data_IF_185855499162
#
_entry.id   IF_185855499162
#
_cell.length_a   1.000
_cell.length_b   1.000
_cell.length_c   1.000
_cell.angle_alpha   90.00
_cell.angle_beta   90.00
_cell.angle_gamma   90.00
#
_symmetry.space_group_name_H-M   'P 1'
#
loop_
_entity.id
_entity.type
_entity.pdbx_description
1 polymer ?
#
# COMPACT_ATOMS: atom_id res chain seq x y z
N UNK A 1 -3.02 5.70 -33.16
CA UNK A 1 -3.88 6.48 -32.36
C UNK A 1 -2.78 7.55 -31.13
N UNK A 2 -3.25 9.07 -31.10
CA UNK A 2 -2.71 9.54 -30.71
C UNK A 2 -2.75 9.70 -29.48
N UNK A 3 -2.04 9.08 -28.80
CA UNK A 3 -1.77 8.75 -27.05
C UNK A 3 -1.92 9.72 -26.58
N UNK A 4 -0.80 11.04 -26.22
CA UNK A 4 -1.01 12.42 -25.96
C UNK A 4 -2.60 12.78 -25.91
N UNK A 5 -2.69 13.39 -26.79
CA UNK A 5 -4.45 13.92 -26.92
C UNK A 5 -5.15 12.97 -26.40
N UNK A 6 -5.09 11.41 -26.89
CA UNK A 6 -6.26 10.86 -25.25
C UNK A 6 -6.27 11.12 -24.60
N UNK A 7 -4.94 10.72 -23.75
CA UNK A 7 -4.58 10.99 -22.32
C UNK A 7 -4.91 11.83 -21.93
N UNK A 8 -5.10 13.81 -22.39
CA UNK A 8 -5.57 14.96 -22.07
C UNK A 8 -6.74 14.43 -22.27
N UNK A 9 -7.56 14.24 -23.13
CA UNK A 9 -9.09 14.06 -22.70
C UNK A 9 -9.42 13.47 -21.82
N UNK A 10 -8.82 12.40 -21.48
CA UNK A 10 -9.21 11.70 -20.42
C UNK A 10 -8.99 12.47 -19.03
N UNK A 11 -7.66 13.05 -18.75
CA UNK A 11 -7.13 14.26 -18.10
C UNK A 11 -8.47 15.12 -17.88
N UNK A 12 -8.80 15.85 -18.56
CA UNK A 12 -9.69 16.78 -18.88
C UNK A 12 -11.21 16.39 -18.08
N UNK A 13 -11.54 15.22 -18.73
CA UNK A 13 -12.65 14.75 -18.19
C UNK A 13 -12.79 14.44 -16.52
N UNK A 14 -11.93 13.82 -16.36
CA UNK A 14 -11.52 14.09 -14.63
C UNK A 14 -11.15 14.99 -14.03
N UNK A 15 -10.75 15.88 -14.74
CA UNK A 15 -10.52 17.16 -13.97
C UNK A 15 -11.88 17.62 -13.68
N UNK A 16 -12.62 17.94 -14.81
CA UNK A 16 -14.48 17.99 -14.53
C UNK A 16 -14.91 17.55 -13.46
N UNK A 17 -14.86 16.21 -13.48
CA UNK A 17 -15.34 15.50 -12.92
C UNK A 17 -15.26 16.01 -11.46
N UNK A 18 -13.68 15.63 -10.89
CA UNK A 18 -13.29 15.68 -9.76
C UNK A 18 -14.06 17.60 -9.06
N UNK A 19 -14.49 18.17 -9.68
CA UNK A 19 -14.79 19.49 -8.98
C UNK A 19 -16.22 18.70 -8.49
N UNK A 20 -17.34 18.37 -8.96
CA UNK A 20 -18.80 18.12 -9.04
C UNK A 20 -18.22 16.95 -8.15
N UNK A 21 -17.51 15.95 -8.00
CA UNK A 21 -17.22 14.64 -7.00
C UNK A 21 -17.29 15.37 -5.82
N UNK A 22 -16.51 16.62 -5.56
CA UNK A 22 -15.84 17.04 -4.44
C UNK A 22 -16.61 17.49 -3.33
N UNK A 23 -17.84 17.77 -3.86
CA UNK A 23 -19.31 18.58 -3.07
C UNK A 23 -20.50 17.28 -3.02
N UNK A 24 -20.50 15.88 -3.52
CA UNK A 24 -21.57 14.83 -3.58
C UNK A 24 -21.35 14.65 -1.84
N UNK A 25 -23.15 14.61 -1.64
CA UNK A 25 -23.16 13.91 -0.47
C UNK A 25 -23.01 12.41 -0.05
N UNK A 26 -22.22 12.27 1.00
CA UNK A 26 -21.60 10.62 1.53
C UNK A 26 -22.74 9.90 1.00
N UNK A 27 -23.93 10.16 0.85
CA UNK A 27 -25.38 9.08 0.46
C UNK A 27 -24.78 8.86 -0.74
N UNK A 28 -25.04 9.73 -1.92
CA UNK A 28 -24.74 9.25 -2.86
C UNK A 28 -23.29 8.26 -3.37
N UNK A 29 -22.08 9.04 -2.82
CA UNK A 29 -20.80 8.09 -2.67
C UNK A 29 -21.44 6.52 -2.68
N UNK A 30 -22.01 6.20 -1.43
CA UNK A 30 -21.88 5.10 -0.32
C UNK A 30 -23.06 4.23 -1.54
N UNK A 31 -24.14 4.81 -1.78
CA UNK A 31 -24.62 3.90 -2.77
C UNK A 31 -24.06 3.82 -4.03
N UNK A 32 -23.17 4.22 -4.67
CA UNK A 32 -22.41 4.25 -5.75
C UNK A 32 -21.13 2.89 -5.60
N UNK A 33 -20.92 3.16 -4.43
CA UNK A 33 -20.17 2.00 -4.14
C UNK A 33 -20.96 0.66 -4.17
N UNK A 34 -22.25 0.37 -3.40
CA UNK A 34 -22.83 -0.54 -3.27
C UNK A 34 -23.31 -0.78 -4.56
N UNK A 35 -23.57 -0.15 -5.82
CA UNK A 35 -24.02 -0.46 -7.09
C UNK A 35 -22.60 -0.87 -8.08
N UNK A 36 -21.50 -0.40 -7.74
CA UNK A 36 -20.49 -1.08 -8.13
C UNK A 36 -20.33 -2.32 -7.70
N UNK A 37 -19.98 -2.74 -6.33
CA UNK A 37 -20.36 -4.11 -5.68
C UNK A 37 -21.03 -5.36 -6.24
N UNK A 38 -22.47 -4.72 -6.66
CA UNK A 38 -23.40 -5.55 -6.70
C UNK A 38 -23.08 -5.59 -8.99
N UNK A 39 -22.35 -4.95 -9.42
CA UNK A 39 -22.07 -5.25 -10.72
C UNK A 39 -21.06 -5.70 -10.93
N UNK A 40 -20.09 -5.89 -10.11
CA UNK A 40 -18.78 -6.97 -9.91
C UNK A 40 -19.38 -8.56 -10.21
N UNK A 41 -20.24 -8.50 -8.61
CA UNK A 41 -21.10 -10.09 -8.98
C UNK A 41 -22.03 -10.48 -9.66
N UNK A 42 -22.91 -9.26 -10.14
CA UNK A 42 -23.76 -9.68 -11.23
C UNK A 42 -23.18 -10.02 -12.77
N UNK A 43 -22.05 -9.38 -13.25
CA UNK A 43 -21.13 -9.96 -14.03
C UNK A 43 -20.07 -10.69 -13.83
N UNK A 44 -19.58 -11.21 -12.92
CA UNK A 44 -18.65 -11.70 -13.06
C UNK A 44 -18.00 -12.86 -13.71
N UNK A 45 -18.77 -13.30 -14.94
CA UNK A 45 -18.83 -14.34 -15.97
C UNK A 45 -17.80 -13.16 -17.11
N UNK A 46 -18.29 -11.92 -17.36
CA UNK A 46 -17.45 -11.20 -17.94
C UNK A 46 -16.26 -11.01 -17.37
N UNK A 47 -15.82 -10.33 -16.41
CA UNK A 47 -14.56 -10.59 -15.57
C UNK A 47 -13.42 -11.99 -15.43
N UNK A 48 -14.24 -12.97 -15.53
CA UNK A 48 -13.49 -13.94 -15.48
C UNK A 48 -13.14 -14.43 -17.12
N UNK A 49 -13.96 -14.41 -18.00
CA UNK A 49 -13.53 -14.63 -18.99
C UNK A 49 -12.34 -13.78 -19.64
N UNK A 50 -12.66 -12.57 -19.30
CA UNK A 50 -11.13 -11.54 -19.82
C UNK A 50 -10.26 -11.79 -19.40
N UNK A 51 -10.26 -12.33 -18.14
CA UNK A 51 -9.19 -12.65 -16.80
C UNK A 51 -8.45 -14.14 -17.78
N UNK A 52 -9.40 -14.80 -17.90
CA UNK A 52 -8.64 -16.65 -18.60
C UNK A 52 -8.31 -16.11 -19.78
N UNK A 53 -8.41 -14.98 -20.52
CA UNK A 53 -7.46 -14.91 -22.03
C UNK A 53 -6.01 -13.96 -21.62
N UNK A 54 -6.32 -12.86 -20.27
CA UNK A 54 -4.95 -12.54 -19.67
C UNK A 54 -4.40 -13.61 -19.50
N UNK A 55 -4.65 -14.51 -18.89
CA UNK A 55 -4.07 -15.72 -17.75
C UNK A 55 -3.24 -16.58 -19.06
N UNK A 56 -3.75 -17.26 -19.88
CA UNK A 56 -3.76 -17.65 -21.20
C UNK A 56 -2.26 -17.44 -22.09
N UNK A 57 -2.43 -15.76 -21.94
CA UNK A 57 -1.16 -14.96 -22.91
C UNK A 57 -0.03 -15.02 -22.18
N UNK A 58 -0.29 -14.77 -20.38
CA UNK A 58 0.75 -14.80 -19.56
C UNK A 58 1.78 -15.78 -19.42
N UNK A 59 0.87 -17.24 -19.49
CA UNK A 59 1.12 -18.82 -19.44
C UNK A 59 2.04 -18.53 -20.74
N UNK A 60 1.51 -18.40 -21.90
CA UNK A 60 2.61 -18.24 -23.15
C UNK A 60 3.79 -17.59 -23.37
N UNK A 61 3.69 -16.89 -22.26
CA UNK A 61 5.12 -15.75 -22.29
C UNK A 61 5.80 -15.93 -20.79
N UNK A 62 5.96 -17.48 -20.56
CA UNK A 62 6.39 -18.14 -19.30
C UNK A 62 6.39 -17.22 -18.24
N UNK A 63 5.45 -16.39 -17.77
CA UNK A 63 5.61 -15.64 -16.85
C UNK A 63 6.10 -16.93 -15.62
N UNK A 64 6.27 -16.19 -14.19
CA UNK A 64 6.70 -16.89 -13.03
C UNK A 64 5.01 -17.36 -12.54
N UNK A 65 5.02 -18.65 -11.58
CA UNK A 65 4.07 -18.53 -10.78
C UNK A 65 3.31 -18.08 -9.88
N UNK A 66 4.30 -17.12 -9.21
CA UNK A 66 3.99 -16.28 -8.00
C UNK A 66 3.11 -14.83 -8.89
N UNK A 67 3.36 -14.55 -10.49
CA UNK A 67 2.76 -13.63 -11.06
C UNK A 67 1.88 -14.57 -11.83
N UNK A 68 1.20 -15.24 -11.75
CA UNK A 68 0.00 -15.85 -12.11
C UNK A 68 -1.02 -16.01 -11.30
N UNK A 69 -0.60 -15.91 -10.11
CA UNK A 69 -1.50 -16.33 -9.01
C UNK A 69 -1.68 -14.82 -8.84
N UNK A 70 -0.98 -13.90 -8.79
CA UNK A 70 -1.50 -12.14 -8.79
C UNK A 70 -2.63 -12.17 -9.54
N UNK A 71 -2.43 -12.91 -10.90
CA UNK A 71 -3.12 -11.75 -12.08
C UNK A 71 -4.36 -12.76 -11.89
N UNK A 72 -4.52 -13.94 -11.35
CA UNK A 72 -5.70 -14.60 -11.50
C UNK A 72 -6.80 -14.02 -10.71
N UNK A 73 -7.97 -14.15 -11.63
CA UNK A 73 -8.97 -14.16 -10.31
C UNK A 73 -9.80 -15.42 -10.38
N UNK A 74 -11.12 -15.54 -9.33
CA UNK A 74 -12.06 -16.75 -9.45
C UNK A 74 -12.87 -15.81 -8.85
N UNK A 75 -14.24 -16.41 -8.66
CA UNK A 75 -15.30 -16.08 -7.61
C UNK A 75 -14.87 -15.41 -6.50
N UNK A 76 -14.47 -15.94 -5.70
CA UNK A 76 -14.15 -15.97 -4.54
C UNK A 76 -13.43 -14.38 -4.53
N UNK A 77 -12.46 -14.20 -5.09
CA UNK A 77 -11.72 -12.95 -5.78
C UNK A 77 -12.42 -11.65 -6.12
N UNK A 78 -13.35 -12.19 -6.89
CA UNK A 78 -14.23 -11.05 -7.67
C UNK A 78 -15.16 -10.82 -6.13
N UNK A 79 -15.96 -11.73 -5.61
CA UNK A 79 -16.70 -11.43 -3.96
C UNK A 79 -15.52 -10.86 -3.32
N UNK A 80 -14.47 -10.63 -2.97
CA UNK A 80 -13.56 -9.93 -2.01
C UNK A 80 -13.37 -8.86 -2.48
N UNK A 81 -13.51 -8.39 -3.54
CA UNK A 81 -13.01 -7.26 -4.44
C UNK A 81 -14.83 -6.49 -4.32
N UNK A 82 -16.11 -7.21 -4.59
CA UNK A 82 -17.33 -6.81 -3.88
C UNK A 82 -17.18 -6.15 -2.59
N UNK A 83 -16.79 -7.18 -2.02
CA UNK A 83 -17.05 -6.65 -0.71
C UNK A 83 -15.94 -5.44 0.17
N UNK A 84 -15.01 -5.61 -0.63
CA UNK A 84 -13.75 -4.47 -0.21
C UNK A 84 -14.88 -3.08 -0.78
N UNK A 85 -15.52 -2.97 -1.72
CA UNK A 85 -16.36 -1.89 -1.89
C UNK A 85 -17.57 -1.45 -0.65
N UNK A 86 -18.25 -2.51 -0.05
CA UNK A 86 -19.19 -2.58 0.35
C UNK A 86 -18.77 -2.00 1.80
N UNK A 87 -17.25 -2.93 2.19
CA UNK A 87 -16.70 -2.46 3.18
C UNK A 87 -16.52 -0.45 3.40
N UNK A 88 -15.91 -0.13 2.45
CA UNK A 88 -15.29 0.98 1.84
C UNK A 88 -16.79 2.03 2.11
N UNK A 89 -17.81 1.66 1.12
CA UNK A 89 -18.86 2.31 1.77
C UNK A 89 -19.23 2.67 3.03
N UNK A 90 -19.50 1.70 3.97
CA UNK A 90 -19.44 1.44 5.58
C UNK A 90 -18.52 2.73 6.28
N UNK A 91 -17.38 2.86 5.83
CA UNK A 91 -16.35 3.73 6.64
C UNK A 91 -16.62 5.57 6.38
N UNK A 92 -16.36 5.71 7.78
CA UNK A 92 -16.43 7.06 7.40
C UNK A 92 -16.43 7.98 6.58
N UNK A 93 -16.75 8.88 6.09
CA UNK A 93 -16.52 9.76 4.83
C UNK A 93 -15.60 10.82 5.34
N UNK A 94 -14.04 11.18 5.13
CA UNK A 94 -13.71 12.17 5.51
C UNK A 94 -13.62 13.69 5.24
N UNK A 95 -14.22 13.46 4.13
CA UNK A 95 -14.92 14.67 3.54
C UNK A 95 -15.39 15.95 4.58
N UNK A 96 -15.25 16.90 4.76
CA UNK A 96 -15.53 18.20 5.61
C UNK A 96 -15.16 17.57 6.90
N UNK A 97 -14.39 16.92 7.92
CA UNK A 97 -14.28 16.65 9.15
C UNK A 97 -13.61 17.64 9.14
N UNK A 98 -13.60 18.39 10.26
CA UNK A 98 -12.47 19.61 10.94
C UNK A 98 -11.91 18.74 11.90
N UNK A 99 -10.96 18.84 11.98
CA UNK A 99 -9.40 18.86 13.29
C UNK A 99 -8.78 20.03 14.42
N UNK A 100 -9.49 21.69 13.68
CA UNK A 100 -8.77 22.41 14.10
C UNK A 100 -10.00 23.47 14.17
N UNK A 101 -10.10 23.99 14.93
CA UNK A 101 -10.96 25.29 15.51
C UNK A 101 -10.70 26.35 15.92
N UNK A 102 -10.63 27.62 15.88
CA UNK A 102 -9.97 28.88 16.79
C UNK A 102 -10.52 30.36 16.62
N UNK A 103 -11.01 30.89 16.66
CA UNK A 103 -11.55 32.35 16.84
C UNK A 103 -10.26 33.39 17.87
N UNK A 104 -9.86 34.02 16.44
CA UNK A 104 -8.59 34.80 16.84
C UNK A 104 -8.86 36.34 17.95
N UNK A 105 -8.59 37.44 18.33
CA UNK A 105 -8.37 37.65 19.20
C UNK A 105 -9.44 39.09 18.33
N UNK A 106 -8.62 39.13 16.83
CA UNK A 106 -9.57 40.37 16.42
C UNK A 106 -11.16 39.79 16.29
N UNK A 107 -11.61 38.69 16.18
CA UNK A 107 -12.86 38.20 15.77
C UNK A 107 -12.82 37.28 14.65
N UNK A 108 -12.22 36.71 13.87
CA UNK A 108 -12.14 35.90 12.72
C UNK A 108 -12.05 34.53 13.53
N UNK A 109 -13.18 33.60 12.84
CA UNK A 109 -13.17 32.29 13.37
C UNK A 109 -12.45 31.12 12.29
N UNK A 110 -11.44 30.81 12.45
CA UNK A 110 -10.75 29.49 11.74
C UNK A 110 -11.39 27.90 11.71
N UNK A 111 -11.42 27.27 10.86
CA UNK A 111 -11.82 25.96 10.70
C UNK A 111 -10.81 25.39 9.60
N UNK A 112 -10.19 24.23 9.94
CA UNK A 112 -9.88 23.42 9.17
C UNK A 112 -10.52 21.80 8.83
N UNK A 113 -10.85 21.72 7.94
CA UNK A 113 -11.82 20.95 7.11
C UNK A 113 -10.78 19.98 6.24
N UNK A 114 -11.33 18.76 6.43
CA UNK A 114 -10.57 17.93 4.75
C UNK A 114 -10.94 18.24 3.77
N UNK A 115 -10.32 18.09 2.30
CA UNK A 115 -10.91 18.22 1.18
C UNK A 115 -10.12 17.30 0.34
N UNK A 116 -10.96 16.64 -0.91
CA UNK A 116 -10.38 15.66 -1.63
C UNK A 116 -9.05 16.43 -1.59
N UNK A 117 -7.89 15.65 -2.63
CA UNK A 117 -6.79 15.64 -3.48
C UNK A 117 -7.17 16.15 -4.61
N UNK A 118 -8.52 15.69 -5.04
CA UNK A 118 -8.58 16.26 -6.75
C UNK A 118 -8.44 15.32 -8.00
N UNK A 119 -7.51 15.07 -8.68
CA UNK A 119 -7.57 13.99 -9.29
C UNK A 119 -6.42 13.08 -9.41
N UNK A 120 -6.37 11.54 -9.10
CA UNK A 120 -5.56 10.88 -8.35
C UNK A 120 -4.93 9.91 -9.66
N UNK A 121 -4.01 9.59 -10.10
CA UNK A 121 -3.04 8.70 -10.93
C UNK A 121 -2.71 7.65 -10.44
N UNK A 122 -3.42 6.45 -10.65
CA UNK A 122 -2.55 5.24 -10.10
C UNK A 122 -2.46 3.86 -11.08
N UNK A 123 -0.47 4.10 -11.24
CA UNK A 123 -0.08 3.18 -11.98
C UNK A 123 0.21 1.76 -10.97
N UNK A 124 -0.51 0.64 -11.70
CA UNK A 124 0.30 -0.10 -11.26
C UNK A 124 0.24 -1.75 -12.10
N UNK A 125 0.81 -2.73 -11.18
CA UNK A 125 1.18 -3.97 -12.43
C UNK A 125 0.01 -4.92 -11.92
N UNK A 126 0.16 -6.60 -12.51
CA UNK A 126 -0.42 -7.62 -12.32
C UNK A 126 -1.66 -7.53 -11.09
N UNK A 127 -2.06 -6.76 -10.70
CA UNK A 127 -3.21 -6.94 -9.86
C UNK A 127 -4.91 -6.51 -10.16
N UNK A 128 -5.44 -7.35 -10.91
CA UNK A 128 -7.13 -6.27 -11.42
C UNK A 128 -7.67 -6.06 -10.65
N UNK A 129 -7.65 -6.92 -9.00
CA UNK A 129 -8.49 -6.41 -7.59
C UNK A 129 -7.95 -4.69 -7.35
N UNK A 130 -6.63 -4.51 -7.56
CA UNK A 130 -6.40 -2.98 -7.60
C UNK A 130 -7.41 -1.95 -8.43
N UNK A 131 -7.84 -1.91 -9.65
CA UNK A 131 -8.66 -1.49 -10.01
C UNK A 131 -9.54 -1.34 -9.62
N UNK A 132 -10.59 -1.96 -8.63
CA UNK A 132 -11.85 -1.97 -7.79
C UNK A 132 -11.18 -1.35 -6.39
N UNK A 133 -10.26 -1.67 -5.55
CA UNK A 133 -9.75 -0.61 -4.39
C UNK A 133 -9.63 0.34 -4.46
N UNK A 134 -8.70 0.60 -5.69
CA UNK A 134 -8.63 2.54 -6.05
C UNK A 134 -9.85 3.04 -6.58
N UNK A 135 -10.46 2.51 -7.54
CA UNK A 135 -12.05 3.42 -7.34
C UNK A 135 -12.79 3.56 -6.29
N UNK A 136 -13.03 2.26 -5.46
CA UNK A 136 -13.64 2.88 -4.40
C UNK A 136 -13.18 4.27 -3.12
N UNK A 137 -11.70 3.61 -2.79
CA UNK A 137 -11.18 4.28 -2.59
C UNK A 137 -11.35 5.54 -2.64
N UNK A 138 -10.68 6.19 -3.64
CA UNK A 138 -10.45 7.54 -4.73
C UNK A 138 -12.35 8.33 -4.60
N UNK A 139 -12.98 7.24 -4.96
CA UNK A 139 -14.57 8.05 -4.84
C UNK A 139 -14.96 7.76 -3.54
N UNK A 140 -14.67 7.72 -2.60
CA UNK A 140 -15.59 7.58 -1.34
C UNK A 140 -14.49 8.75 -0.59
N UNK A 141 -13.46 8.96 -1.14
CA UNK A 141 -12.53 10.54 -0.39
C UNK A 141 -12.61 11.38 -1.43
N UNK A 142 -13.97 11.21 -2.34
CA UNK A 142 -14.00 12.50 -2.99
C UNK A 142 -13.14 12.69 -4.67
N UNK A 143 -12.61 11.98 -4.94
CA UNK A 143 -11.32 12.13 -5.68
C UNK A 143 -11.52 11.52 -7.16
N UNK A 144 -11.29 12.09 -8.38
CA UNK A 144 -11.21 11.15 -9.72
C UNK A 144 -10.57 10.94 -9.37
N UNK A 145 -10.28 9.49 -10.30
CA UNK A 145 -9.18 8.72 -10.60
C UNK A 145 -8.47 8.31 -11.89
N UNK A 146 -7.60 8.23 -12.47
CA UNK A 146 -7.13 7.70 -13.73
C UNK A 146 -6.00 6.36 -13.23
N UNK A 147 -7.08 5.22 -13.99
CA UNK A 147 -6.16 4.05 -13.70
C UNK A 147 -4.97 3.72 -14.91
N UNK A 148 -3.86 3.42 -14.50
CA UNK A 148 -2.95 2.54 -15.53
C UNK A 148 -2.87 1.13 -14.68
N UNK A 149 -3.53 0.14 -15.28
CA UNK A 149 -2.98 -0.99 -15.19
C UNK A 149 -1.50 -2.39 -16.06
N UNK A 150 -0.94 -2.66 -15.66
CA UNK A 150 -0.14 -3.33 -16.68
C UNK A 150 -0.72 -4.72 -17.54
N UNK A 151 0.01 -4.58 -18.46
CA UNK A 151 -0.20 -4.84 -19.68
C UNK A 151 -0.68 -6.37 -19.60
N UNK A 152 -0.31 -7.12 -19.02
CA UNK A 152 -0.95 -8.56 -18.42
C UNK A 152 -2.03 -8.83 -18.14
N UNK A 153 -2.55 -7.81 -17.50
CA UNK A 153 -4.10 -7.47 -17.07
C UNK A 153 -5.00 -6.43 -17.52
N UNK A 154 -5.18 -6.06 -18.88
CA UNK A 154 -5.45 -5.22 -19.92
C UNK A 154 -6.79 -5.81 -20.06
N UNK A 155 -7.69 -6.81 -20.20
CA UNK A 155 -9.07 -7.52 -20.51
C UNK A 155 -9.50 -7.25 -19.45
N UNK A 156 -8.92 -8.26 -18.42
CA UNK A 156 -9.76 -7.98 -17.06
C UNK A 156 -9.31 -6.61 -16.09
N UNK A 157 -8.65 -5.68 -16.40
CA UNK A 157 -9.00 -4.56 -15.79
C UNK A 157 -9.97 -3.36 -16.64
N UNK A 158 -10.08 -3.47 -17.99
CA UNK A 158 -11.01 -3.10 -19.07
C UNK A 158 -12.08 -3.68 -18.30
N UNK A 159 -12.72 -4.95 -18.52
CA UNK A 159 -13.98 -5.40 -17.93
C UNK A 159 -14.11 -4.86 -16.69
N UNK A 160 -13.39 -4.98 -15.60
CA UNK A 160 -13.54 -4.46 -14.63
C UNK A 160 -14.09 -2.72 -14.41
N UNK A 161 -12.96 -1.72 -14.58
CA UNK A 161 -13.23 -0.49 -14.72
C UNK A 161 -14.46 -0.47 -15.51
N UNK A 162 -14.94 -0.81 -16.58
CA UNK A 162 -16.10 -0.62 -17.36
C UNK A 162 -17.47 -0.83 -16.51
N UNK A 163 -17.42 -1.47 -15.92
CA UNK A 163 -18.47 -2.17 -14.94
C UNK A 163 -18.68 -1.42 -13.61
N UNK A 164 -17.52 -0.54 -13.22
CA UNK A 164 -17.85 0.05 -11.93
C UNK A 164 -18.23 1.02 -12.50
N UNK A 165 -17.68 2.14 -13.92
CA UNK A 165 -17.56 3.46 -13.94
C UNK A 165 -19.04 3.48 -14.53
N UNK A 166 -19.88 2.30 -14.93
CA UNK A 166 -21.34 2.82 -15.44
C UNK A 166 -22.12 2.28 -14.37
N UNK A 167 -21.56 1.26 -13.34
CA UNK A 167 -22.93 1.61 -12.06
C UNK A 167 -22.37 2.31 -11.23
N UNK A 168 -21.57 3.21 -10.98
CA UNK A 168 -21.25 4.29 -10.77
C UNK A 168 -21.75 5.68 -11.08
N UNK A 169 -21.71 6.06 -12.62
CA UNK A 169 -22.49 6.74 -13.31
C UNK A 169 -23.75 6.69 -13.32
N UNK A 170 -24.34 5.84 -13.42
CA UNK A 170 -25.95 5.60 -13.21
C UNK A 170 -26.18 5.97 -12.02
N UNK A 171 -25.77 5.46 -10.62
CA UNK A 171 -26.13 6.14 -9.22
C UNK A 171 -25.77 7.26 -8.60
N UNK A 172 -25.85 8.51 -9.70
CA UNK A 172 -25.23 9.82 -9.65
C UNK A 172 -23.64 10.20 -9.49
N UNK A 173 -22.62 9.17 -9.64
CA UNK A 173 -21.07 9.84 -9.42
C UNK A 173 -20.70 10.77 -11.29
N UNK A 174 -20.38 11.97 -11.04
CA UNK A 174 -20.43 12.51 -12.78
C UNK A 174 -19.42 11.81 -13.25
N UNK A 175 -19.63 11.59 -14.38
CA UNK A 175 -19.10 11.18 -15.24
C UNK A 175 -17.38 11.56 -15.88
N UNK A 176 -16.74 10.42 -15.86
CA UNK A 176 -15.38 11.06 -16.12
C UNK A 176 -14.78 11.04 -14.72
N UNK A 177 -15.35 10.42 -13.38
CA UNK A 177 -14.68 10.03 -11.89
C UNK A 177 -13.70 9.29 -12.62
N UNK A 178 -14.34 7.94 -12.92
CA UNK A 178 -13.20 6.78 -13.12
C UNK A 178 -12.68 6.61 -14.63
N UNK A 179 -11.54 6.51 -15.05
CA UNK A 179 -10.78 6.90 -16.23
C UNK A 179 -10.39 5.64 -16.36
N UNK A 180 -10.18 4.48 -17.33
CA UNK A 180 -9.07 3.74 -17.45
C UNK A 180 -8.29 3.92 -18.65
N UNK A 181 -6.97 3.89 -18.86
CA UNK A 181 -6.35 3.42 -19.14
C UNK A 181 -6.33 2.26 -20.77
N UNK A 182 -7.12 2.35 -21.46
CA UNK A 182 -7.47 1.02 -22.12
C UNK A 182 -6.16 0.81 -23.44
N UNK A 183 -5.22 0.76 -23.28
CA UNK A 183 -3.98 0.43 -23.92
C UNK A 183 -2.59 0.40 -23.41
N UNK A 184 -1.77 -0.58 -23.93
CA UNK A 184 -0.70 -0.84 -23.23
C UNK A 184 0.58 -0.01 -22.84
N UNK A 185 0.51 0.78 -24.16
CA UNK A 185 1.97 1.73 -24.39
C UNK A 185 2.41 2.04 -23.26
N UNK A 186 3.97 2.11 -22.95
CA UNK A 186 4.39 2.16 -22.05
C UNK A 186 4.33 4.34 -22.40
N UNK A 187 4.37 5.07 -23.35
CA UNK A 187 4.45 6.30 -23.50
C UNK A 187 2.85 6.74 -22.65
N UNK A 188 2.08 6.06 -22.44
CA UNK A 188 0.72 6.52 -21.58
C UNK A 188 1.39 6.83 -19.94
N UNK A 189 2.33 5.78 -19.99
CA UNK A 189 2.98 6.35 -18.64
C UNK A 189 3.91 7.52 -18.17
N UNK A 190 4.87 7.48 -19.31
CA UNK A 190 5.06 8.64 -19.26
C UNK A 190 4.51 10.15 -20.01
N UNK A 191 3.31 9.96 -20.53
CA UNK A 191 2.30 11.21 -20.80
C UNK A 191 1.83 11.19 -19.21
N UNK A 192 1.32 10.33 -18.66
CA UNK A 192 0.76 10.61 -17.46
C UNK A 192 1.49 11.38 -16.13
N UNK A 193 2.99 10.82 -16.49
CA UNK A 193 3.89 11.62 -15.32
C UNK A 193 3.74 13.06 -15.63
N UNK A 194 3.79 13.56 -16.67
CA UNK A 194 3.59 14.77 -16.72
C UNK A 194 2.36 15.97 -16.93
N UNK A 195 1.39 15.46 -16.67
CA UNK A 195 -0.03 15.82 -16.56
C UNK A 195 -0.58 16.63 -15.65
N UNK A 196 0.75 17.32 -15.44
CA UNK A 196 0.39 18.54 -14.46
C UNK A 196 -0.84 20.07 -14.69
N UNK A 197 -1.48 20.12 -13.82
CA UNK A 197 -2.42 21.27 -13.49
C UNK A 197 -3.73 19.90 -14.10
N UNK A 198 -3.94 18.52 -14.73
CA UNK A 198 -5.40 17.82 -14.71
C UNK A 198 -4.75 17.15 -13.96
N UNK A 199 -3.35 16.05 -13.24
CA UNK A 199 -3.55 15.03 -12.05
C UNK A 199 -3.15 16.38 -11.10
N UNK A 200 -3.74 15.81 -9.03
CA UNK A 200 -2.59 16.62 -8.43
C UNK A 200 -1.75 15.38 -7.73
N UNK A 201 -1.89 14.34 -7.99
CA UNK A 201 -1.19 12.90 -7.15
C UNK A 201 -0.84 12.06 -8.30
N UNK A 202 0.17 11.55 -8.31
CA UNK A 202 -0.05 10.13 -8.53
C UNK A 202 0.59 9.07 -7.87
N UNK A 203 0.09 7.50 -7.52
CA UNK A 203 0.42 6.20 -7.20
C UNK A 203 1.26 5.23 -7.64
N UNK A 204 2.24 5.30 -7.68
CA UNK A 204 2.41 3.81 -8.15
C UNK A 204 2.50 2.50 -7.23
N UNK A 205 1.90 1.49 -7.62
CA UNK A 205 1.82 0.01 -7.33
C UNK A 205 2.53 -1.00 -7.87
N UNK A 206 3.75 -1.24 -7.50
CA UNK A 206 4.16 -1.83 -8.27
C UNK A 206 5.71 -2.47 -7.58
N UNK A 207 6.17 -3.12 -8.19
CA UNK A 207 7.75 -3.61 -7.87
C UNK A 207 8.53 -2.26 -7.88
N UNK A 208 9.60 -2.33 -6.85
CA UNK A 208 10.93 -1.24 -6.63
C UNK A 208 11.33 -0.56 -8.23
N UNK A 209 11.48 -1.18 -9.49
CA UNK A 209 11.90 -0.71 -10.53
C UNK A 209 10.51 0.55 -11.28
N UNK A 210 9.22 0.12 -10.88
CA UNK A 210 8.47 0.91 -11.20
C UNK A 210 8.05 2.22 -11.03
N UNK A 211 8.35 2.25 -9.32
CA UNK A 211 8.16 3.39 -7.94
C UNK A 211 9.28 3.92 -7.91
N UNK A 212 10.61 3.58 -8.18
CA UNK A 212 11.90 4.37 -8.68
C UNK A 212 11.37 5.04 -9.96
N UNK A 213 11.32 4.25 -11.16
CA UNK A 213 11.07 5.05 -12.15
C UNK A 213 9.90 6.17 -12.39
N UNK A 214 8.94 6.31 -11.51
CA UNK A 214 8.02 7.09 -11.57
C UNK A 214 8.14 8.45 -10.19
N UNK A 215 9.08 7.99 -9.00
CA UNK A 215 9.37 8.76 -8.71
C UNK A 215 10.79 9.67 -9.04
N UNK A 216 11.05 9.42 -10.38
CA UNK A 216 12.68 10.15 -10.51
C UNK A 216 11.61 11.07 -11.40
N UNK A 217 11.12 10.66 -12.48
CA UNK A 217 10.62 11.11 -14.07
C UNK A 217 9.12 11.96 -13.75
N UNK A 218 8.30 11.92 -12.36
CA UNK A 218 7.31 12.44 -12.64
C UNK A 218 7.60 13.79 -12.61
N UNK A 219 6.55 15.17 -13.76
CA UNK A 219 6.46 16.21 -12.80
C UNK A 219 4.89 16.60 -12.32
N UNK A 220 4.06 15.56 -11.83
CA UNK A 220 3.25 15.43 -10.73
C UNK A 220 3.57 14.84 -9.56
N UNK A 221 3.42 15.78 -8.77
CA UNK A 221 3.52 15.15 -6.62
C UNK A 221 3.12 13.14 -7.01
N UNK A 222 4.29 12.78 -6.19
CA UNK A 222 4.42 11.31 -6.47
C UNK A 222 3.73 11.23 -5.01
N UNK A 223 3.20 10.12 -4.13
CA UNK A 223 2.98 9.23 -2.83
C UNK A 223 3.57 8.37 -3.50
N UNK A 224 4.45 7.12 -2.79
CA UNK A 224 5.44 6.28 -2.85
C UNK A 224 4.80 5.60 -2.11
N UNK A 225 4.85 3.83 -2.73
CA UNK A 225 3.98 2.72 -1.80
C UNK A 225 5.22 1.97 -1.99
N UNK A 226 6.14 1.98 -0.44
CA UNK A 226 7.58 1.69 -0.35
C UNK A 226 7.23 0.07 -0.42
N UNK A 227 8.48 -0.72 -1.09
CA UNK A 227 9.17 -1.85 -0.70
C UNK A 227 9.58 -2.08 0.83
N UNK A 228 9.37 -3.57 0.88
CA UNK A 228 9.57 -4.02 2.40
C UNK A 228 10.62 -4.69 3.07
N UNK A 229 12.13 -3.65 3.34
CA UNK A 229 13.04 -4.71 4.34
C UNK A 229 12.19 -4.48 5.43
N UNK A 230 11.46 -5.40 6.16
CA UNK A 230 10.92 -5.58 7.55
C UNK A 230 12.33 -5.59 8.56
N UNK A 231 12.35 -5.57 9.49
CA UNK A 231 13.08 -6.20 10.50
C UNK A 231 12.44 -6.24 11.74
N UNK A 232 12.74 -7.85 12.09
CA UNK A 232 12.65 -8.00 14.08
C UNK A 232 13.83 -8.32 14.86
N UNK A 233 13.68 -7.21 15.64
CA UNK A 233 15.15 -8.03 16.91
C UNK A 233 13.92 -8.57 17.71
N UNK A 234 15.20 -9.38 18.22
CA UNK A 234 14.58 -10.40 19.24
C UNK A 234 15.85 -10.73 20.53
N UNK A 235 15.42 -9.38 21.45
CA UNK A 235 16.03 -8.91 22.68
C UNK A 235 16.53 -10.21 23.72
N UNK A 236 17.14 -10.01 23.96
CA UNK A 236 18.06 -10.30 25.73
C UNK A 236 16.91 -10.82 26.54
N UNK A 237 15.77 -10.36 26.58
CA UNK A 237 14.80 -10.37 27.84
C UNK A 237 13.74 -11.24 27.22
N UNK A 238 13.71 -11.45 25.82
CA UNK A 238 12.99 -11.85 25.11
C UNK A 238 12.04 -13.24 25.35
N UNK A 239 10.71 -13.30 25.44
CA UNK A 239 10.58 -14.74 25.50
C UNK A 239 10.50 -15.08 24.45
N UNK A 240 11.36 -16.67 24.43
CA UNK A 240 11.74 -16.69 22.72
C UNK A 240 11.12 -17.69 22.21
N UNK A 241 9.81 -18.57 23.03
CA UNK A 241 8.77 -19.41 22.32
C UNK A 241 7.50 -18.39 21.28
N UNK A 242 7.31 -17.10 22.49
CA UNK A 242 6.77 -15.71 21.58
C UNK A 242 7.65 -15.18 20.46
N UNK A 243 9.12 -15.38 20.24
CA UNK A 243 9.75 -14.73 19.63
C UNK A 243 9.60 -15.52 18.28
N UNK A 244 9.52 -16.98 18.02
CA UNK A 244 9.43 -17.80 17.06
C UNK A 244 8.13 -17.81 16.98
N UNK A 245 6.75 -18.11 17.41
CA UNK A 245 5.91 -18.15 16.94
C UNK A 245 5.75 -16.63 16.18
N UNK A 246 6.17 -15.14 16.74
CA UNK A 246 6.22 -14.03 15.75
C UNK A 246 7.03 -14.12 14.73
N UNK A 247 8.11 -14.31 14.60
CA UNK A 247 9.21 -14.78 13.48
C UNK A 247 8.85 -15.64 12.50
N UNK A 248 7.98 -16.68 12.60
CA UNK A 248 7.31 -17.64 11.83
C UNK A 248 5.78 -16.86 11.39
N UNK A 249 5.46 -16.33 12.03
CA UNK A 249 4.52 -15.74 11.49
C UNK A 249 4.68 -14.35 10.47
N UNK A 250 5.85 -13.76 10.91
CA UNK A 250 6.13 -12.61 10.13
C UNK A 250 6.83 -12.79 8.40
N UNK A 251 7.58 -14.07 8.84
CA UNK A 251 7.85 -14.55 7.63
C UNK A 251 7.06 -15.62 6.27
N UNK A 252 6.65 -16.60 7.16
CA UNK A 252 6.10 -17.81 6.70
C UNK A 252 4.80 -17.59 6.63
N UNK A 253 3.86 -16.57 6.73
CA UNK A 253 2.22 -16.08 6.69
C UNK A 253 1.48 -16.24 5.23
N UNK A 254 2.75 -15.44 4.85
CA UNK A 254 2.52 -14.53 3.16
C UNK A 254 4.19 -13.79 3.05
N UNK A 255 5.10 -14.62 2.39
CA UNK A 255 6.14 -13.98 2.08
C UNK A 255 6.15 -13.12 1.22
N UNK A 256 5.57 -12.61 -0.07
CA UNK A 256 5.25 -11.87 -1.00
C UNK A 256 5.29 -10.55 -0.57
N UNK A 257 4.85 -10.42 0.25
CA UNK A 257 4.36 -9.02 0.80
C UNK A 257 4.85 -8.49 1.64
N UNK A 258 5.16 -6.53 1.36
CA UNK A 258 5.82 -5.71 1.64
C UNK A 258 6.26 -5.53 3.40
N UNK A 259 5.05 -6.35 4.11
CA UNK A 259 4.96 -6.61 5.08
C UNK A 259 5.97 -7.58 5.85
N UNK A 260 6.53 -8.53 5.55
CA UNK A 260 6.50 -10.00 5.55
C UNK A 260 8.19 -9.36 6.14
N UNK A 261 8.50 -10.41 7.11
CA UNK A 261 9.68 -9.70 7.93
C UNK A 261 11.06 -10.40 6.25
N UNK A 262 11.83 -9.54 6.30
CA UNK A 262 13.20 -10.15 5.42
C UNK A 262 14.34 -10.27 6.65
N UNK A 263 14.64 -9.62 7.18
CA UNK A 263 15.76 -9.94 8.34
C UNK A 263 15.44 -9.88 9.81
N UNK A 264 15.77 -11.09 10.20
CA UNK A 264 16.13 -11.16 11.86
C UNK A 264 17.14 -10.97 12.84
N UNK A 265 17.37 -10.25 13.40
CA UNK A 265 18.79 -9.73 14.20
C UNK A 265 18.21 -10.83 15.67
N UNK A 266 19.31 -11.16 16.61
CA UNK A 266 19.10 -12.14 17.76
C UNK A 266 20.20 -11.38 18.54
N UNK A 267 20.01 -10.72 19.37
CA UNK A 267 20.65 -10.66 20.72
C UNK A 267 21.93 -11.80 20.84
N UNK A 268 22.90 -11.54 20.86
CA UNK A 268 24.26 -12.47 20.78
C UNK A 268 24.22 -13.28 22.98
N UNK A 269 23.89 -12.84 23.54
CA UNK A 269 23.40 -13.40 25.02
C UNK A 269 21.92 -14.98 24.64
N UNK A 270 21.41 -14.57 23.75
CA UNK A 270 20.40 -15.69 23.71
C UNK A 270 20.59 -16.42 22.11
N UNK A 271 21.08 -15.96 21.51
CA UNK A 271 21.72 -16.72 19.69
C UNK A 271 21.83 -18.22 20.07
N UNK A 272 22.67 -18.27 21.07
CA UNK A 272 22.84 -20.07 21.17
C UNK A 272 21.56 -20.94 21.19
N UNK A 273 20.70 -20.50 22.27
CA UNK A 273 19.69 -21.35 23.03
C UNK A 273 18.55 -21.11 21.66
N UNK A 274 18.49 -19.61 21.45
CA UNK A 274 17.16 -19.56 20.01
C UNK A 274 17.57 -19.63 19.17
N UNK A 275 18.53 -19.64 18.22
CA UNK A 275 18.92 -20.16 16.75
C UNK A 275 18.21 -21.79 16.81
N UNK A 276 19.07 -22.45 17.16
CA UNK A 276 18.47 -23.99 17.20
C UNK A 276 17.29 -24.21 16.75
N UNK A 277 16.60 -23.65 18.09
CA UNK A 277 14.83 -23.62 18.07
C UNK A 277 14.16 -23.05 16.65
N UNK A 278 14.58 -22.05 16.06
CA UNK A 278 14.21 -20.94 15.49
C UNK A 278 14.54 -22.06 13.78
N UNK A 279 15.36 -22.09 13.75
CA UNK A 279 15.97 -22.85 12.35
C UNK A 279 15.18 -24.10 12.44
N UNK A 280 14.37 -24.52 13.32
CA UNK A 280 14.18 -26.16 13.30
C UNK A 280 12.17 -25.60 12.91
N UNK A 281 11.49 -24.47 13.08
CA UNK A 281 10.71 -24.05 13.13
C UNK A 281 10.37 -23.57 11.90
N UNK A 282 11.40 -22.84 11.19
CA UNK A 282 11.52 -22.27 9.67
C UNK A 282 11.75 -23.46 8.88
N UNK A 283 12.49 -23.98 8.66
CA UNK A 283 12.61 -25.15 7.78
C UNK A 283 11.33 -25.71 7.90
N UNK A 284 10.53 -26.12 8.83
CA UNK A 284 9.02 -27.05 9.10
C UNK A 284 7.87 -26.05 8.01
N UNK A 285 8.55 -24.74 7.55
CA UNK A 285 8.00 -23.94 6.84
C UNK A 285 8.88 -23.45 5.69
N UNK A 286 9.87 -24.50 5.11
CA UNK A 286 10.80 -24.32 3.96
C UNK A 286 11.06 -23.33 3.66
N UNK A 287 11.31 -22.73 4.99
CA UNK A 287 12.14 -20.80 4.69
C UNK A 287 13.35 -21.72 4.95
N UNK A 288 14.11 -20.66 3.96
CA UNK A 288 15.94 -21.12 3.76
C UNK A 288 16.27 -19.30 4.40
N UNK A 289 17.17 -19.71 5.37
CA UNK A 289 17.95 -18.95 6.48
C UNK A 289 19.69 -18.63 5.49
N UNK A 290 19.54 -17.67 5.76
CA UNK A 290 21.05 -17.32 5.47
C UNK A 290 21.64 -16.22 6.54
N UNK A 291 22.75 -16.90 7.36
CA UNK A 291 23.31 -16.17 8.48
C UNK A 291 24.42 -15.36 8.32
N UNK A 292 24.90 -14.39 9.27
CA UNK A 292 25.98 -13.78 9.20
C UNK A 292 26.86 -14.93 10.63
N UNK A 293 28.25 -14.94 9.81
CA UNK A 293 29.18 -15.85 10.60
C UNK A 293 29.06 -16.40 11.71
N UNK A 294 28.38 -15.32 12.56
CA UNK A 294 28.08 -15.92 14.28
C UNK A 294 26.87 -16.60 14.47
N UNK A 295 26.13 -16.45 13.62
CA UNK A 295 24.38 -16.92 13.24
C UNK A 295 25.03 -18.87 12.86
N UNK A 296 26.03 -19.07 11.44
CA UNK A 296 26.67 -20.23 11.17
C UNK A 296 27.40 -20.56 12.17
N UNK A 297 28.26 -20.20 13.17
CA UNK A 297 29.03 -20.79 13.88
C UNK A 297 28.08 -21.31 14.76
N UNK A 298 26.79 -21.07 15.16
CA UNK A 298 25.86 -21.51 15.69
C UNK A 298 24.83 -23.25 15.42
N UNK A 299 24.53 -22.66 14.19
CA UNK A 299 23.69 -23.31 13.07
C UNK A 299 24.40 -23.48 11.83
N UNK A 300 25.32 -24.59 11.46
CA UNK A 300 26.06 -24.17 9.99
C UNK A 300 25.16 -24.30 8.98
N UNK A 301 24.42 -25.03 9.16
CA UNK A 301 23.10 -25.54 8.27
C UNK A 301 22.96 -24.18 7.47
N UNK A 302 22.94 -23.18 8.15
CA UNK A 302 22.38 -21.72 7.37
C UNK A 302 23.16 -21.56 5.84
N UNK A 303 22.93 -20.85 4.71
CA UNK A 303 23.52 -20.33 3.86
C UNK A 303 24.31 -18.79 4.25
N UNK A 304 25.23 -18.71 3.99
CA UNK A 304 26.43 -17.62 4.50
C UNK A 304 25.55 -15.98 3.98
N UNK A 305 24.90 -15.41 4.47
CA UNK A 305 24.34 -14.17 4.22
C UNK A 305 25.30 -12.87 3.57
N UNK A 306 25.11 -12.20 2.73
CA UNK A 306 26.15 -11.03 1.83
C UNK A 306 26.06 -10.11 2.72
N UNK A 307 26.56 -8.92 2.33
CA UNK A 307 26.37 -7.38 2.39
C UNK A 307 24.89 -6.96 1.56
N UNK A 308 24.67 -7.68 0.58
CA UNK A 308 23.52 -7.13 -0.09
C UNK A 308 21.91 -8.10 0.45
N UNK A 309 21.98 -8.72 1.20
CA UNK A 309 21.16 -9.88 1.66
C UNK A 309 20.53 -8.94 2.92
N UNK A 310 21.57 -7.92 3.29
CA UNK A 310 20.52 -7.15 4.84
C UNK A 310 19.57 -6.07 4.31
N UNK A 311 19.54 -5.33 2.76
CA UNK A 311 18.90 -4.86 1.97
C UNK A 311 18.07 -5.50 1.10
N UNK A 312 17.89 -6.33 0.85
CA UNK A 312 17.41 -7.32 -0.06
C UNK A 312 15.46 -7.32 -0.24
N UNK A 313 14.49 -7.37 -0.46
CA UNK A 313 13.21 -7.78 0.05
C UNK A 313 13.42 -9.13 -0.98
N UNK A 314 13.31 -10.00 -0.20
CA UNK A 314 13.49 -11.08 -0.94
C UNK A 314 11.97 -11.70 -1.60
N UNK A 315 10.48 -11.61 -0.85
CA UNK A 315 9.07 -11.72 -1.59
C UNK A 315 9.40 -13.13 -1.69
N UNK A 316 9.99 -13.85 -1.18
CA UNK A 316 10.24 -15.50 -1.31
C UNK A 316 10.26 -15.82 0.45
N UNK A 317 10.37 -17.45 0.42
CA UNK A 317 10.80 -18.07 2.05
C UNK A 317 12.23 -17.97 2.22
N UNK A 318 12.92 -17.10 1.99
CA UNK A 318 14.22 -16.61 2.14
C UNK A 318 14.40 -15.75 3.31
N UNK A 319 15.25 -15.72 4.60
CA UNK A 319 15.08 -15.16 5.73
C UNK A 319 16.73 -15.21 6.17
N UNK A 320 17.03 -13.06 5.60
CA UNK A 320 18.18 -13.25 6.74
C UNK A 320 18.73 -13.31 8.25
N UNK A 321 19.42 -13.96 8.74
CA UNK A 321 19.62 -13.69 10.03
C UNK A 321 21.32 -13.50 11.02
N UNK A 322 21.08 -12.19 11.51
CA UNK A 322 22.21 -11.87 12.35
C UNK A 322 21.89 -11.63 13.89
N UNK A 323 23.32 -11.71 14.34
CA UNK A 323 23.95 -12.02 15.71
C UNK A 323 24.26 -10.39 15.93
N UNK A 324 23.80 -9.70 16.64
CA UNK A 324 23.87 -8.24 17.37
C UNK A 324 24.57 -8.05 18.72
N UNK A 325 25.29 -7.48 19.09
CA UNK A 325 26.34 -7.25 20.63
C UNK A 325 24.80 -6.80 21.13
N UNK A 326 23.63 -5.30 21.06
CA UNK A 326 23.10 -5.23 21.51
C UNK A 326 21.77 -4.42 21.05
N UNK A 327 20.98 -3.72 21.82
CA UNK A 327 20.32 -3.01 20.95
C UNK A 327 20.63 -2.15 20.26
N UNK A 328 21.54 -1.04 20.78
CA UNK A 328 22.23 -0.27 19.79
C UNK A 328 22.82 -0.80 18.38
N UNK A 329 23.47 -1.92 18.44
CA UNK A 329 23.67 -2.21 17.25
C UNK A 329 22.64 -2.83 16.31
N UNK A 330 21.03 -3.39 16.79
CA UNK A 330 20.26 -3.52 16.56
C UNK A 330 19.70 -2.54 15.81
N UNK A 331 19.26 -1.48 16.51
CA UNK A 331 19.17 -0.10 15.90
C UNK A 331 19.57 0.61 14.40
N UNK A 332 20.87 0.63 14.36
CA UNK A 332 22.07 0.84 14.14
C UNK A 332 22.09 0.05 12.26
N UNK A 333 22.11 -1.30 12.93
CA UNK A 333 21.67 -2.17 11.39
C UNK A 333 20.40 -2.29 10.59
N UNK A 334 19.37 -1.85 12.05
CA UNK A 334 17.59 -1.35 10.69
C UNK A 334 17.79 0.08 10.38
N UNK A 335 18.14 0.79 10.68
CA UNK A 335 18.22 2.67 10.31
C UNK A 335 19.49 2.38 9.07
N UNK A 336 19.93 1.46 9.03
CA UNK A 336 20.88 1.40 7.84
C UNK A 336 20.19 0.83 6.24
N UNK A 337 19.89 -0.14 6.77
CA UNK A 337 19.23 -0.91 5.76
C UNK A 337 17.91 -1.34 5.53
N UNK A 338 16.85 -0.96 6.69
CA UNK A 338 15.37 -0.71 6.40
C UNK A 338 14.99 -0.09 5.35
N UNK A 339 13.67 0.17 4.43
CA UNK A 339 12.94 0.74 4.26
C UNK A 339 12.53 1.87 4.70
N UNK A 340 12.52 2.25 5.73
CA UNK A 340 11.26 2.90 6.68
C UNK A 340 9.81 2.28 6.56
N UNK A 341 9.72 0.64 6.38
CA UNK A 341 8.42 0.38 6.22
C UNK A 341 7.62 -0.15 7.52
N UNK A 342 8.31 -1.46 8.24
CA UNK A 342 7.52 -2.07 9.37
C UNK A 342 8.20 -2.66 10.40
N UNK A 343 9.19 -2.51 11.33
CA UNK A 343 10.35 -2.93 12.27
C UNK A 343 9.62 -3.49 13.01
N UNK A 344 10.23 -4.45 14.07
CA UNK A 344 9.77 -4.95 15.41
C UNK A 344 10.74 -5.30 16.28
N UNK A 345 10.59 -5.38 17.78
CA UNK A 345 11.17 -5.31 18.60
C UNK A 345 10.51 -6.59 19.34
N UNK A 346 10.69 -7.93 20.25
CA UNK A 346 10.79 -8.60 20.82
C UNK A 346 11.11 -8.76 22.36
N UNK A 347 10.94 -8.32 23.33
CA UNK A 347 11.47 -8.14 24.54
C UNK A 347 10.37 -7.64 25.63
N UNK A 348 10.98 -8.35 26.94
CA UNK A 348 10.53 -8.15 28.17
C UNK A 348 10.71 -7.04 28.93
N UNK A 349 11.64 -6.28 28.38
CA UNK A 349 12.54 -4.72 28.86
C UNK A 349 11.57 -3.72 28.24
N UNK A 350 10.74 -3.16 29.30
CA UNK A 350 10.01 -1.84 28.94
C UNK A 350 11.26 -0.59 28.24
N UNK A 351 12.05 -0.14 28.80
CA UNK A 351 13.16 0.72 28.84
C UNK A 351 13.72 0.44 26.92
N UNK A 352 13.88 -0.97 26.65
CA UNK A 352 13.98 -1.67 25.67
C UNK A 352 13.00 -1.74 24.20
N UNK A 353 12.04 -1.50 25.17
CA UNK A 353 10.77 -1.36 23.94
C UNK A 353 10.75 0.41 23.55
N UNK A 354 10.72 1.10 24.66
CA UNK A 354 10.42 2.66 24.40
C UNK A 354 11.73 3.09 23.70
N UNK A 355 12.79 2.91 24.16
CA UNK A 355 14.04 3.24 22.75
C UNK A 355 13.88 2.28 21.19
N UNK A 356 13.52 1.44 21.50
CA UNK A 356 13.18 1.14 20.19
C UNK A 356 12.25 1.96 19.16
N UNK A 357 11.09 1.80 19.93
CA UNK A 357 10.33 2.90 19.35
C UNK A 357 11.06 4.48 18.79
N UNK A 358 11.55 4.97 19.66
CA UNK A 358 11.89 6.12 19.75
C UNK A 358 13.34 6.70 18.43
N UNK A 359 14.09 5.28 18.34
CA UNK A 359 14.91 5.30 17.76
C UNK A 359 15.05 4.78 16.48
N UNK A 360 14.16 4.18 16.36
CA UNK A 360 13.99 3.43 14.69
C UNK A 360 12.67 4.09 13.94
N UNK A 361 13.37 4.50 12.40
CA UNK A 361 12.83 5.55 11.68
C UNK A 361 12.00 4.46 10.60
N UNK A 362 10.82 4.49 11.15
CA UNK A 362 9.69 3.32 10.25
C UNK A 362 8.32 4.04 9.92
N UNK A 363 7.84 3.26 9.09
CA UNK A 363 5.93 4.14 9.21
C UNK A 363 5.49 3.24 10.49
N UNK A 364 5.79 2.09 10.94
CA UNK A 364 5.02 1.10 11.79
C UNK A 364 6.45 0.27 12.59
N UNK A 365 6.03 0.34 13.90
CA UNK A 365 7.26 0.21 15.02
C UNK A 365 6.31 -0.86 16.04
N UNK A 366 6.93 -1.90 16.12
CA UNK A 366 6.12 -2.88 17.00
C UNK A 366 7.01 -3.43 18.42
N UNK A 367 5.58 -4.06 19.10
CA UNK A 367 6.34 -3.73 20.46
C UNK A 367 5.78 -5.64 20.54
N UNK A 368 6.18 -6.81 20.52
CA UNK A 368 5.79 -8.17 20.71
C UNK A 368 4.91 -8.45 19.62
N UNK A 369 4.45 -7.80 18.28
CA UNK A 369 3.92 -8.06 17.54
C UNK A 369 4.66 -8.36 15.81
N UNK A 370 3.75 -8.72 15.39
CA UNK A 370 4.70 -9.35 14.13
C UNK A 370 4.58 -8.34 13.18
N UNK A 371 5.22 -7.85 12.13
CA UNK A 371 5.36 -6.55 11.42
C UNK A 371 4.08 -7.07 10.03
N UNK A 372 3.08 -8.19 9.94
CA UNK A 372 2.36 -8.51 9.11
C UNK A 372 1.20 -7.49 9.47
N UNK A 373 1.09 -7.44 10.82
CA UNK A 373 -0.30 -5.88 10.85
C UNK A 373 -0.19 -4.88 10.47
N UNK A 374 0.86 -4.65 9.88
CA UNK A 374 0.94 -3.12 9.03
C UNK A 374 0.11 -3.38 7.23
N UNK A 375 -1.16 -3.02 7.76
CA UNK A 375 -2.55 -3.29 6.94
C UNK A 375 -3.71 -2.25 7.19
N UNK A 376 -4.08 -2.24 6.16
CA UNK A 376 -5.39 -1.52 6.29
C UNK A 376 -6.91 -1.68 7.43
N UNK A 377 -6.81 -3.01 7.28
CA UNK A 377 -7.73 -3.68 7.96
C UNK A 377 -7.53 -3.83 9.11
N UNK A 378 -6.50 -4.26 9.18
CA UNK A 378 -5.79 -4.46 11.16
C UNK A 378 -5.41 -3.71 11.49
N UNK A 379 -5.22 -1.86 10.88
CA UNK A 379 -5.31 -0.55 11.69
C UNK A 379 -6.37 -0.45 11.75
N UNK A 380 -7.26 -0.50 11.28
CA UNK A 380 -9.01 -0.43 11.61
C UNK A 380 -9.41 0.63 10.43
N UNK A 381 -8.54 1.05 9.55
CA UNK A 381 -8.79 1.87 8.43
C UNK A 381 -9.30 1.34 7.42
N UNK A 382 -9.72 0.13 6.96
CA UNK A 382 -10.28 -0.43 5.88
C UNK A 382 -9.49 -0.70 4.98
N UNK A 383 -9.96 -0.99 3.66
CA UNK A 383 -9.01 -1.23 2.11
C UNK A 383 -8.10 0.43 2.71
N UNK A 384 -7.14 -0.26 1.83
CA UNK A 384 -5.71 0.65 1.33
C UNK A 384 -5.56 0.50 0.04
N UNK A 385 -4.80 1.68 -0.41
CA UNK A 385 -4.06 1.78 -1.72
C UNK A 385 -2.41 0.96 -1.44
N UNK A 386 -2.18 1.13 -0.59
CA UNK A 386 -1.18 0.45 -0.37
C UNK A 386 -0.15 1.20 0.81
N UNK A 387 0.75 0.50 1.49
CA UNK A 387 1.79 1.35 2.80
C UNK A 387 3.10 2.19 2.19
N UNK A 388 3.08 3.58 2.54
CA UNK A 388 3.65 4.92 2.45
C UNK A 388 4.71 5.14 3.39
N UNK A 389 6.10 4.72 2.55
CA UNK A 389 7.18 4.34 3.34
C UNK A 389 7.97 5.91 3.51
N UNK A 390 7.07 7.22 2.67
CA UNK A 390 7.61 8.40 2.86
C UNK A 390 7.65 9.73 4.01
N UNK A 391 8.10 10.44 4.13
CA UNK A 391 7.63 11.38 5.33
C UNK A 391 6.60 12.25 4.99
N UNK A 392 6.57 12.68 3.47
CA UNK A 392 5.48 13.70 3.28
C UNK A 392 4.17 13.21 2.87
N UNK A 393 3.45 13.85 3.32
CA UNK A 393 1.84 13.67 3.12
C UNK A 393 1.65 12.59 4.30
N UNK A 394 1.35 11.43 3.53
CA UNK A 394 0.94 9.90 4.12
C UNK A 394 2.27 9.23 4.59
N UNK A 395 2.26 8.26 5.27
CA UNK A 395 3.45 7.44 6.12
C UNK A 395 2.32 6.14 6.82
N UNK A 396 2.80 4.88 6.53
CA UNK A 396 2.12 3.70 6.61
C UNK A 396 0.89 3.45 5.85
N UNK A 397 0.00 2.84 6.22
CA UNK A 397 -1.22 2.38 5.43
C UNK A 397 -2.06 3.56 5.34
N UNK A 398 -2.31 3.52 3.81
CA UNK A 398 -3.01 4.70 3.40
C UNK A 398 -4.72 4.54 3.03
N UNK A 399 -5.09 4.29 3.84
CA UNK A 399 -6.92 4.32 4.04
C UNK A 399 -7.49 5.73 3.76
N UNK A 400 -8.84 6.25 3.14
CA UNK A 400 -9.72 6.77 3.09
C UNK A 400 -8.79 8.53 3.28
N UNK A 401 -8.43 8.83 4.46
CA UNK A 401 -7.62 10.43 4.92
C UNK A 401 -6.34 10.91 4.57
N UNK A 402 -5.60 9.77 4.38
CA UNK A 402 -4.49 9.55 2.92
C UNK A 402 -4.70 10.33 1.66
N UNK A 403 -6.22 10.05 1.49
CA UNK A 403 -6.36 10.32 -0.03
C UNK A 403 -6.79 11.96 0.19
N UNK A 404 -7.03 12.66 0.84
CA UNK A 404 -7.58 14.20 1.39
C UNK A 404 -6.27 14.69 1.56
N UNK A 405 -6.20 16.02 1.67
CA UNK A 405 -5.45 17.17 2.34
C UNK A 405 -6.51 17.93 2.96
N UNK A 406 -6.51 19.63 3.15
CA UNK A 406 -6.76 19.98 3.75
C UNK A 406 -7.34 21.49 3.42
N UNK A 407 -8.39 22.17 3.69
CA UNK A 407 -8.57 23.81 3.52
C UNK A 407 -9.24 24.49 4.88
N UNK A 408 -8.39 26.02 4.83
CA UNK A 408 -9.40 26.36 5.96
C UNK A 408 -10.65 27.38 5.78
N UNK A 409 -11.46 27.18 6.42
CA UNK A 409 -12.78 27.94 6.17
C UNK A 409 -12.45 29.08 7.36
N UNK A 410 -12.79 30.10 7.02
CA UNK A 410 -12.72 31.48 7.28
C UNK A 410 -13.67 32.72 7.55
N UNK A 411 -14.40 32.81 8.53
CA UNK A 411 -15.53 33.65 8.93
C UNK A 411 -15.12 34.52 9.74
N UNK A 412 -15.90 35.46 8.71
CA UNK A 412 -15.50 36.94 9.28
C UNK A 412 -16.56 37.97 9.33
N UNK A 413 -16.31 39.57 9.81
CA UNK A 413 -17.53 40.32 10.29
C UNK A 413 -16.85 41.80 9.57
N UNK A 414 -16.00 41.72 8.59
CA UNK A 414 -15.40 43.05 7.96
C UNK A 414 -14.57 42.90 8.58
N UNK A 415 -13.30 42.32 9.27
CA UNK A 415 -11.97 42.47 9.56
C UNK A 415 -10.97 42.65 8.43
N UNK A 416 -9.83 43.67 9.14
CA UNK A 416 -9.30 43.82 7.77
C UNK A 416 -7.41 43.86 8.73
N UNK A 417 -6.67 43.85 7.53
CA UNK A 417 -5.14 43.43 8.24
C UNK A 417 -4.76 45.08 8.05
N UNK A 418 -4.02 45.79 9.24
CA UNK A 418 -3.32 46.64 9.10
C UNK A 418 -1.95 46.45 8.69
#
# INVERSE_FOLDING_TARGET
>A
MDIQKTMREKAEAAKRASRALAILPTGVKNEALRAMADALEKRAELVLEANAQDLEEARAKGLKRSYLDRLMLNEGRIRQMAEGLRQTAALPDPICQGDYSTIRPNGLEIRRVRVPLGVIGIIYEARPNVTADAAGLCLKAGNAVILRGGSEAIRSNIAISSLLAKAAYKAGIPEGAIQFVDFTDREAVDVMMHLRGYLDVIIPRGGAGLIKHVTENAAVPVIETGTGVCHTYVDASADQEMAISIAVNAKASRCSVCNAMETLLVHQDIAAEFLPKLMAAMTAKHVVLRGCERARAICPEMEAATEEDWSTEYGDLILSVRVVDDLTMAIAHINRYNTGHSEAIITKDLVNAHRFQREVDAAAVYVNASTRFTDGFEFGFGAEIGISTQKLHARGPMGLTALTSTKYLIYGEGQIRE
#
